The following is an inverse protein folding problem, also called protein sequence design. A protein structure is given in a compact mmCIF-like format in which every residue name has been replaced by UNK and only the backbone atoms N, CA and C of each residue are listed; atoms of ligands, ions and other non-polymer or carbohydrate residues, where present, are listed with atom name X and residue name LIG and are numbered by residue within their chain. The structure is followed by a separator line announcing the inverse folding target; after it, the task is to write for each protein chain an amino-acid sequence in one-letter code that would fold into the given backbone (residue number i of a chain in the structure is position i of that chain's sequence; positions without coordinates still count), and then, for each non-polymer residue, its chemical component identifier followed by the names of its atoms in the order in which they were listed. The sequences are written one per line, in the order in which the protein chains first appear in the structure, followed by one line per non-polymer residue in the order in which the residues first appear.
data_IF_981155951885
#
_entry.id   IF_981155951885
#
_cell.length_a   1.000
_cell.length_b   1.000
_cell.length_c   1.000
_cell.angle_alpha   90.00
_cell.angle_beta   90.00
_cell.angle_gamma   90.00
#
_symmetry.space_group_name_H-M   'P 1'
#
loop_
_entity.id
_entity.type
_entity.pdbx_description
1 polymer ?
#
# COMPACT_ATOMS: atom_id res chain seq x y z
N UNK A 1 10.98 -17.89 0.93
CA UNK A 1 9.41 -17.51 1.64
C UNK A 1 9.95 -17.98 3.30
N UNK A 2 10.08 -17.20 4.05
CA UNK A 2 9.72 -17.36 5.66
C UNK A 2 8.73 -16.74 5.82
N UNK A 3 7.71 -15.70 5.42
CA UNK A 3 6.55 -14.63 5.75
C UNK A 3 5.46 -15.81 5.74
N UNK A 4 5.18 -16.89 5.38
CA UNK A 4 3.99 -18.22 5.11
C UNK A 4 4.39 -19.04 6.18
N UNK A 5 5.26 -19.44 6.81
CA UNK A 5 5.76 -20.47 7.72
C UNK A 5 5.24 -19.25 9.38
N UNK A 6 5.72 -18.27 9.58
CA UNK A 6 5.32 -17.33 10.73
C UNK A 6 4.18 -17.26 10.89
N UNK A 7 3.25 -17.16 9.51
CA UNK A 7 1.68 -16.55 9.92
C UNK A 7 0.86 -17.86 10.86
N UNK A 8 1.22 -19.17 9.65
CA UNK A 8 0.46 -20.49 10.56
C UNK A 8 0.96 -20.32 12.00
N UNK A 9 2.19 -20.40 12.36
CA UNK A 9 2.37 -20.22 14.04
C UNK A 9 1.59 -19.35 14.64
N UNK A 10 1.32 -17.98 13.80
CA UNK A 10 1.08 -16.89 14.79
C UNK A 10 -0.63 -17.43 14.44
N UNK A 11 -1.26 -18.04 13.87
CA UNK A 11 -3.02 -18.47 13.65
C UNK A 11 -3.24 -19.40 14.80
N UNK A 12 -2.21 -20.08 15.18
CA UNK A 12 -2.61 -20.95 16.13
C UNK A 12 -2.17 -20.47 17.81
N UNK A 13 -1.18 -19.41 17.97
CA UNK A 13 -0.97 -18.94 18.98
C UNK A 13 -2.08 -17.66 18.91
N UNK A 14 -2.61 -16.77 18.29
CA UNK A 14 -3.19 -15.67 18.36
C UNK A 14 -4.22 -15.24 17.08
N UNK A 15 -4.84 -15.76 16.77
CA UNK A 15 -6.09 -15.34 15.42
C UNK A 15 -6.18 -13.89 15.03
N UNK A 16 -6.44 -12.93 16.36
CA UNK A 16 -6.20 -11.48 15.54
C UNK A 16 -4.94 -10.63 15.39
N UNK A 17 -4.05 -11.64 16.24
CA UNK A 17 -2.44 -10.78 15.92
C UNK A 17 -2.10 -11.58 14.42
N UNK A 18 -2.28 -12.68 13.85
CA UNK A 18 -2.57 -13.30 12.81
C UNK A 18 -3.09 -12.65 11.60
N UNK A 19 -4.15 -12.21 12.02
CA UNK A 19 -5.14 -10.93 10.68
C UNK A 19 -4.62 -9.85 10.49
N UNK A 20 -3.90 -9.10 11.65
CA UNK A 20 -3.23 -7.66 11.70
C UNK A 20 -1.99 -7.81 11.12
N UNK A 21 -1.10 -8.97 11.42
CA UNK A 21 0.07 -9.17 10.34
C UNK A 21 -0.09 -9.56 9.02
N UNK A 22 -1.39 -10.35 8.49
CA UNK A 22 -1.63 -10.26 6.92
C UNK A 22 -1.98 -9.25 6.50
N UNK A 23 -2.93 -7.98 7.58
CA UNK A 23 -3.62 -7.11 6.60
C UNK A 23 -2.52 -5.96 6.54
N UNK A 24 -1.15 -5.79 7.53
CA UNK A 24 0.02 -5.15 7.52
C UNK A 24 0.77 -5.63 5.87
N UNK A 25 0.93 -6.96 5.96
CA UNK A 25 1.67 -7.32 4.35
C UNK A 25 0.80 -6.79 3.27
N UNK A 26 -0.47 -7.49 3.21
CA UNK A 26 -1.25 -6.48 2.15
C UNK A 26 -0.81 -5.36 1.93
N UNK A 27 -0.52 -3.98 3.03
CA UNK A 27 -0.41 -2.76 2.87
C UNK A 27 0.55 -2.69 2.35
N UNK A 28 1.54 -3.05 2.53
CA UNK A 28 3.14 -3.23 2.14
C UNK A 28 2.98 -3.22 0.64
N UNK A 29 2.70 -4.65 0.04
CA UNK A 29 2.23 -4.99 -1.32
C UNK A 29 1.55 -3.87 -1.81
N UNK A 30 0.50 -3.18 -1.97
CA UNK A 30 0.13 -1.91 -2.19
C UNK A 30 0.95 -0.93 -2.77
N UNK A 31 2.24 -0.38 -1.52
CA UNK A 31 2.87 0.48 -1.97
C UNK A 31 3.85 -0.25 -2.77
N UNK A 32 4.42 -1.29 -3.09
CA UNK A 32 5.36 -1.83 -3.74
C UNK A 32 4.91 -2.13 -5.32
N UNK A 33 3.35 -2.21 -5.42
CA UNK A 33 2.66 -2.15 -6.92
C UNK A 33 3.58 -0.87 -7.68
N UNK A 34 3.72 -1.61 -9.32
CA UNK A 34 3.83 -0.42 -10.24
C UNK A 34 2.80 0.34 -10.92
N UNK A 35 1.41 -0.01 -10.89
CA UNK A 35 0.50 0.30 -11.43
C UNK A 35 -0.27 1.07 -10.36
N UNK A 36 -0.61 2.39 -10.49
CA UNK A 36 -1.38 3.03 -9.87
C UNK A 36 -2.65 2.78 -9.80
N UNK A 37 -3.06 2.90 -10.83
CA UNK A 37 -4.81 3.38 -11.55
C UNK A 37 -5.34 1.92 -10.48
N UNK A 38 -4.88 0.73 -10.31
CA UNK A 38 -5.41 -0.48 -9.82
C UNK A 38 -5.25 -0.36 -8.20
N UNK A 39 -4.03 -0.16 -7.97
CA UNK A 39 -3.83 -0.26 -6.36
C UNK A 39 -4.17 0.77 -6.25
N UNK A 40 -4.49 1.81 -6.29
CA UNK A 40 -5.76 3.03 -5.69
C UNK A 40 -7.20 2.16 -5.25
N UNK A 41 -7.53 1.80 -6.20
CA UNK A 41 -8.89 0.88 -5.96
C UNK A 41 -8.75 -0.38 -4.73
N UNK A 42 -7.66 -1.09 -4.79
CA UNK A 42 -7.03 -2.26 -4.24
C UNK A 42 -7.36 -1.12 -2.73
N UNK A 43 -6.21 -0.37 -2.69
CA UNK A 43 -6.21 0.45 -1.87
C UNK A 43 -7.62 0.93 -0.68
N UNK A 44 -8.10 1.82 -1.26
CA UNK A 44 -9.42 1.69 -1.08
C UNK A 44 -10.52 0.91 -0.32
N UNK A 45 -10.15 -0.71 -0.70
CA UNK A 45 -10.54 -2.10 -0.46
C UNK A 45 -10.56 -2.63 0.86
N UNK A 46 -8.72 -2.10 0.89
CA UNK A 46 -7.73 -2.45 2.30
C UNK A 46 -8.25 -1.44 3.23
N UNK A 47 -8.62 0.00 3.02
CA UNK A 47 -8.81 0.46 4.11
C UNK A 47 -10.66 0.37 4.39
N UNK A 48 -11.22 -0.11 3.48
CA UNK A 48 -12.36 -0.65 4.30
C UNK A 48 -12.49 -1.74 5.08
N UNK A 49 -11.72 -2.94 4.81
CA UNK A 49 -11.54 -4.19 5.78
C UNK A 49 -10.40 -3.40 7.45
N UNK A 50 -9.79 -2.68 6.75
CA UNK A 50 -8.59 -2.07 8.35
C UNK A 50 -9.71 -1.17 9.08
N UNK A 51 -10.91 -0.70 8.60
CA UNK A 51 -11.46 0.26 9.86
C UNK A 51 -11.91 -0.56 10.59
N UNK A 52 -12.43 -1.98 10.62
CA UNK A 52 -12.88 -2.36 12.24
C UNK A 52 -11.56 -3.01 13.41
N UNK A 53 -10.67 -3.23 12.28
CA UNK A 53 -9.07 -3.61 13.23
C UNK A 53 -8.31 -2.24 13.79
N UNK A 54 -8.33 -0.71 12.68
CA UNK A 54 -7.60 -0.20 13.08
C UNK A 54 -8.17 1.62 12.94
N UNK A 55 -9.15 2.01 13.31
CA UNK A 55 -10.15 2.58 12.78
C UNK A 55 -9.67 4.37 13.05
N UNK A 56 -8.61 4.26 13.87
CA UNK A 56 -7.75 5.62 13.98
C UNK A 56 -6.95 5.86 13.31
N UNK A 57 -5.95 4.66 12.92
CA UNK A 57 -5.53 4.43 11.57
C UNK A 57 -5.87 4.88 10.12
N UNK A 58 -7.38 4.13 10.32
CA UNK A 58 -7.92 4.43 8.63
C UNK A 58 -8.53 5.76 8.79
N UNK A 59 -8.98 6.46 9.60
CA UNK A 59 -9.24 7.98 10.19
C UNK A 59 -8.22 8.56 9.46
N UNK A 60 -6.95 8.57 10.12
CA UNK A 60 -5.79 9.62 9.73
C UNK A 60 -5.57 9.38 8.13
N UNK A 61 -5.19 7.88 7.56
CA UNK A 61 -5.32 8.14 5.98
C UNK A 61 -6.32 8.59 5.41
N UNK A 62 -7.45 8.34 5.74
CA UNK A 62 -8.59 9.02 4.66
C UNK A 62 -8.36 10.43 5.12
N UNK A 63 -8.12 11.31 6.10
CA UNK A 63 -7.96 12.65 6.40
C UNK A 63 -6.41 12.91 5.18
N UNK A 64 -5.45 12.52 5.37
CA UNK A 64 -4.79 12.71 4.37
C UNK A 64 -4.28 12.13 2.65
N UNK A 65 -5.27 11.45 2.46
CA UNK A 65 -5.69 10.28 0.96
C UNK A 65 -5.32 11.10 0.12
N UNK A 66 -6.17 12.84 0.00
CA UNK A 66 -5.49 13.50 -1.44
C UNK A 66 -4.26 13.44 -1.26
N UNK A 67 -3.26 13.71 -0.46
CA UNK A 67 -1.94 14.01 -0.91
C UNK A 67 -1.20 12.55 -0.48
N UNK A 68 -1.43 11.53 -0.43
CA UNK A 68 -1.30 10.44 -0.79
C UNK A 68 -1.37 9.99 -2.25
N UNK A 69 -2.45 10.30 -2.90
CA UNK A 69 -2.83 10.53 -4.06
C UNK A 69 -2.20 10.90 -4.94
N UNK A 70 -1.64 12.54 -4.53
CA UNK A 70 -0.60 13.30 -5.06
C UNK A 70 0.65 12.70 -5.32
N UNK A 71 1.04 12.10 -4.17
CA UNK A 71 2.32 11.38 -4.30
C UNK A 71 2.53 10.40 -4.85
N UNK A 72 1.76 9.28 -5.29
CA UNK A 72 1.53 8.29 -6.66
C UNK A 72 1.58 9.07 -8.14
N UNK A 73 0.61 10.26 -8.50
CA UNK A 73 0.40 10.78 -9.31
C UNK A 73 1.93 11.61 -9.80
N UNK A 74 2.63 11.66 -8.94
CA UNK A 74 4.08 12.75 -8.86
C UNK A 74 5.04 11.39 -9.46
N UNK A 75 5.08 10.50 -8.70
CA UNK A 75 6.02 9.23 -8.57
C UNK A 75 5.80 8.58 -10.44
N UNK A 76 4.92 8.95 -11.01
CA UNK A 76 4.53 8.54 -12.17
C UNK A 76 5.60 9.50 -13.49
N UNK A 77 5.80 10.62 -12.70
CA UNK A 77 6.50 11.78 -13.80
C UNK A 77 7.86 11.88 -13.52
N UNK A 78 8.05 11.22 -12.47
CA UNK A 78 9.67 11.87 -11.92
C UNK A 78 10.78 10.64 -12.55
N UNK A 79 11.85 10.74 -12.50
CA UNK A 79 12.71 11.59 -14.34
C UNK A 79 13.30 10.16 -15.08
N UNK A 80 12.84 9.33 -15.66
CA UNK A 80 13.13 8.68 -16.94
C UNK A 80 13.32 9.40 -18.17
N UNK A 81 11.93 10.22 -18.48
CA UNK A 81 11.66 11.10 -19.56
C UNK A 81 12.70 12.27 -19.67
N UNK A 82 13.66 12.87 -19.11
CA UNK A 82 14.30 14.28 -19.19
C UNK A 82 15.22 13.75 -20.21
N UNK A 83 15.96 12.48 -20.53
CA UNK A 83 17.05 11.90 -21.11
C UNK A 83 17.09 11.52 -22.69
N UNK A 84 15.55 12.47 -23.32
CA UNK A 84 15.48 13.00 -24.91
C UNK A 84 15.18 14.00 -25.07
N UNK A 85 15.26 14.87 -24.42
CA UNK A 85 15.42 16.53 -24.74
C UNK A 85 16.45 17.49 -24.85
N UNK A 86 17.95 16.82 -25.18
CA UNK A 86 19.06 17.31 -24.97
C UNK A 86 20.04 16.39 -26.30
N UNK A 87 18.86 16.16 -27.63
CA UNK A 87 19.81 16.19 -28.48
C UNK A 87 18.92 17.46 -29.69
N UNK A 88 20.40 18.41 -28.93
CA UNK A 88 19.72 19.63 -30.43
C UNK A 88 21.21 19.64 -31.58
N UNK A 89 20.98 19.40 -32.55
CA UNK A 89 21.59 20.25 -33.50
C UNK A 89 22.84 20.84 -33.64
#
# INVERSE_FOLDING_TARGET
MPGIVAIEGLKALSPKLALVHQHEEAFRVLFDADEWSQTSLDFLNWMAAAKDLYPASVATIRRWFGEILQYFEKSIESPVESSKALTID
#
